data_IF_096382226685
#
_entry.id   IF_096382226685
#
_cell.length_a   1.000
_cell.length_b   1.000
_cell.length_c   1.000
_cell.angle_alpha   90.00
_cell.angle_beta   90.00
_cell.angle_gamma   90.00
#
_symmetry.space_group_name_H-M   'P 1'
#
loop_
_entity.id
_entity.type
_entity.pdbx_description
1 polymer ?
#
# COMPACT_ATOMS: atom_id res chain seq x y z
N UNK A 1 13.47 26.84 -15.47
CA UNK A 1 12.20 25.86 -15.85
C UNK A 1 12.89 24.60 -15.46
N UNK A 2 12.62 23.59 -15.14
CA UNK A 2 13.48 22.10 -14.76
C UNK A 2 12.73 21.07 -15.67
N UNK A 3 13.56 20.37 -16.71
CA UNK A 3 13.78 20.07 -17.86
C UNK A 3 13.23 18.18 -17.47
N UNK A 4 12.16 17.87 -17.63
CA UNK A 4 11.85 16.30 -18.01
C UNK A 4 12.94 15.54 -18.92
N UNK A 5 13.81 15.02 -18.34
CA UNK A 5 14.41 13.85 -18.97
C UNK A 5 14.78 12.73 -18.14
N UNK A 6 13.73 11.47 -18.94
CA UNK A 6 14.32 10.00 -19.48
C UNK A 6 14.16 9.42 -18.41
N UNK A 7 12.79 8.70 -18.09
CA UNK A 7 13.24 7.14 -18.09
C UNK A 7 12.22 6.39 -19.23
N UNK A 8 12.97 5.70 -20.40
CA UNK A 8 12.26 5.49 -21.02
C UNK A 8 10.80 4.31 -21.06
N UNK A 9 10.25 4.35 -21.58
CA UNK A 9 8.40 3.59 -21.09
C UNK A 9 8.98 2.47 -21.91
N UNK A 10 9.11 1.13 -20.67
CA UNK A 10 8.84 -0.12 -21.21
C UNK A 10 6.95 0.02 -20.54
N UNK A 11 6.71 -0.59 -21.55
CA UNK A 11 5.42 -0.58 -21.78
C UNK A 11 4.67 -0.83 -20.80
N UNK A 12 3.69 0.38 -20.12
CA UNK A 12 2.93 0.81 -19.07
C UNK A 12 1.47 1.11 -20.22
N UNK A 13 0.92 -0.37 -19.63
CA UNK A 13 -0.34 -0.77 -20.66
C UNK A 13 -1.76 -0.18 -20.41
N UNK A 14 -2.32 0.58 -19.60
CA UNK A 14 -2.65 1.50 -19.13
C UNK A 14 -2.50 2.45 -18.26
N UNK A 15 -2.25 4.28 -17.89
CA UNK A 15 -2.23 4.88 -16.93
C UNK A 15 -3.66 5.22 -17.29
N UNK A 16 -4.61 5.24 -17.02
CA UNK A 16 -5.98 6.06 -16.88
C UNK A 16 -5.98 6.83 -15.71
N UNK A 17 -5.59 7.71 -16.00
CA UNK A 17 -6.07 9.60 -15.06
C UNK A 17 -7.32 9.59 -15.37
N UNK A 18 -8.24 9.54 -14.11
CA UNK A 18 -9.24 10.19 -14.45
C UNK A 18 -9.75 11.05 -13.08
N UNK A 19 -10.65 11.97 -13.51
CA UNK A 19 -11.12 13.20 -12.28
C UNK A 19 -11.74 12.21 -11.01
N UNK A 20 -11.89 12.29 -10.55
CA UNK A 20 -12.79 11.61 -8.62
C UNK A 20 -13.60 12.95 -8.30
N UNK A 21 -14.13 12.54 -7.46
CA UNK A 21 -15.09 13.83 -6.72
C UNK A 21 -14.02 14.58 -5.71
N UNK A 22 -14.36 15.70 -5.94
CA UNK A 22 -13.39 17.07 -5.04
C UNK A 22 -12.09 17.17 -5.18
N UNK A 23 -11.67 17.51 -6.93
CA UNK A 23 -10.44 17.57 -7.10
C UNK A 23 -9.53 16.48 -7.06
N UNK A 24 -9.44 15.37 -7.14
CA UNK A 24 -9.45 14.03 -6.81
C UNK A 24 -8.74 13.54 -8.35
N UNK A 25 -7.69 12.91 -8.23
CA UNK A 25 -7.30 12.66 -9.83
C UNK A 25 -6.90 10.74 -9.02
N UNK A 26 -7.29 9.67 -10.09
CA UNK A 26 -6.99 8.39 -9.72
C UNK A 26 -6.26 8.03 -11.27
N UNK A 27 -5.66 7.04 -10.77
CA UNK A 27 -4.87 6.00 -11.48
C UNK A 27 -4.64 4.82 -11.13
N UNK A 28 -4.49 3.52 -12.03
CA UNK A 28 -4.42 2.46 -11.70
C UNK A 28 -3.44 2.18 -13.13
N UNK A 29 -2.38 0.77 -12.69
CA UNK A 29 -1.40 0.03 -13.38
C UNK A 29 -2.15 -1.37 -13.41
N UNK A 30 -2.36 -1.09 -14.71
CA UNK A 30 -2.85 -3.07 -14.74
C UNK A 30 -1.94 -3.87 -15.85
N UNK A 31 -1.71 -4.79 -15.92
CA UNK A 31 -1.52 -5.81 -17.01
C UNK A 31 -2.59 -5.95 -18.05
N UNK A 32 -1.91 -6.04 -19.57
CA UNK A 32 -2.37 -6.11 -20.55
C UNK A 32 -3.72 -6.93 -20.82
N UNK A 33 -3.23 -8.42 -20.03
CA UNK A 33 -4.90 -9.25 -19.52
C UNK A 33 -5.57 -8.96 -19.20
N UNK A 34 -5.65 -7.77 -17.92
CA UNK A 34 -6.37 -6.99 -17.18
C UNK A 34 -6.46 -7.78 -15.59
N UNK A 35 -6.11 -8.92 -15.66
CA UNK A 35 -5.93 -9.44 -14.56
C UNK A 35 -5.33 -8.72 -13.39
N UNK A 36 -4.16 -8.87 -13.65
CA UNK A 36 -3.72 -7.88 -12.54
C UNK A 36 -3.70 -6.72 -12.37
N UNK A 37 -3.28 -5.73 -11.33
CA UNK A 37 -3.48 -4.79 -11.10
C UNK A 37 -2.08 -4.15 -9.97
N UNK A 38 -1.21 -3.91 -10.82
CA UNK A 38 -0.06 -3.32 -10.17
C UNK A 38 0.28 -2.43 -9.19
N UNK A 39 -0.64 -1.23 -9.43
CA UNK A 39 -0.73 0.14 -8.15
C UNK A 39 -2.04 0.74 -8.73
N UNK A 40 -2.77 1.34 -7.68
CA UNK A 40 -3.54 2.03 -7.51
C UNK A 40 -3.12 3.70 -6.67
N UNK A 41 -3.04 4.77 -7.60
CA UNK A 41 -3.17 6.20 -6.71
C UNK A 41 -3.87 6.90 -6.86
N UNK A 42 -4.09 7.78 -5.35
CA UNK A 42 -5.11 9.24 -5.46
C UNK A 42 -3.93 10.52 -5.43
N UNK A 43 -4.55 10.92 -5.50
CA UNK A 43 -3.38 12.79 -5.48
C UNK A 43 -5.05 13.67 -5.33
N UNK A 44 -4.85 14.19 -3.89
CA UNK A 44 -6.06 15.26 -3.86
C UNK A 44 -5.21 16.99 -3.87
N UNK A 45 -4.28 16.69 -3.47
CA UNK A 45 -3.14 18.06 -4.14
C UNK A 45 -1.83 17.65 -4.27
N UNK A 46 -1.79 19.30 -4.70
CA UNK A 46 -0.23 19.57 -5.23
C UNK A 46 1.15 19.56 -4.89
N UNK A 47 0.60 19.33 -2.86
CA UNK A 47 1.60 19.42 -1.99
C UNK A 47 2.66 18.19 -2.23
N UNK A 48 3.94 18.26 -1.72
CA UNK A 48 5.11 17.35 -1.85
C UNK A 48 4.41 16.00 -0.65
N UNK A 49 4.74 14.76 -0.62
CA UNK A 49 4.12 13.43 0.01
C UNK A 49 3.33 13.06 -0.40
N UNK A 50 4.04 11.67 -0.89
CA UNK A 50 3.13 10.22 -1.07
C UNK A 50 2.82 9.04 -0.59
N UNK A 51 2.20 8.70 0.49
CA UNK A 51 2.08 7.67 1.42
C UNK A 51 1.90 6.01 -0.19
N UNK A 52 2.40 5.19 0.44
CA UNK A 52 2.13 4.21 0.24
C UNK A 52 1.98 2.92 1.11
N UNK A 53 0.98 2.43 0.86
CA UNK A 53 -0.23 1.67 1.12
C UNK A 53 0.56 0.10 0.93
N UNK A 54 1.31 -0.92 1.46
CA UNK A 54 1.32 -2.33 1.20
C UNK A 54 -0.10 -3.18 1.83
N UNK A 55 -0.71 -3.91 0.63
CA UNK A 55 -2.06 -4.46 1.02
C UNK A 55 -2.13 -6.00 0.50
N UNK A 56 -2.88 -6.77 0.82
CA UNK A 56 -2.67 -7.96 0.01
C UNK A 56 -2.97 -8.38 -1.32
N UNK A 57 -4.17 -7.99 -1.69
CA UNK A 57 -4.14 -8.20 -3.04
C UNK A 57 -5.28 -7.18 -3.65
N UNK A 58 -5.10 -6.78 -4.88
CA UNK A 58 -6.28 -5.69 -5.40
C UNK A 58 -7.78 -6.91 -5.54
N UNK A 59 -8.93 -5.75 -4.96
CA UNK A 59 -10.69 -5.36 -5.22
C UNK A 59 -10.65 -4.86 -6.46
N UNK A 60 -12.20 -3.93 -6.20
CA UNK A 60 -12.46 -3.75 -7.31
C UNK A 60 -12.34 -2.26 -7.64
N UNK A 61 -11.20 -1.79 -6.60
CA UNK A 61 -10.81 -0.37 -7.22
C UNK A 61 -10.21 0.14 -8.22
N UNK A 62 -10.36 0.85 -9.31
CA UNK A 62 -10.05 1.35 -10.53
C UNK A 62 -9.62 2.86 -10.09
N UNK A 63 -8.85 3.70 -11.41
CA UNK A 63 -8.51 4.79 -12.14
C UNK A 63 -9.69 5.67 -11.93
N UNK A 64 -10.65 5.02 -11.95
CA UNK A 64 -12.12 5.79 -11.49
C UNK A 64 -13.11 5.62 -10.69
N UNK A 65 -12.56 4.44 -9.88
CA UNK A 65 -13.60 3.99 -8.80
C UNK A 65 -13.66 3.51 -7.66
N UNK A 66 -13.53 3.90 -6.43
CA UNK A 66 -12.86 3.51 -4.96
C UNK A 66 -14.21 2.29 -4.11
N UNK A 67 -13.13 1.60 -3.40
CA UNK A 67 -13.87 0.52 -2.66
C UNK A 67 -13.91 1.18 -1.03
N UNK A 68 -14.06 0.77 -0.14
CA UNK A 68 -14.14 0.83 1.03
C UNK A 68 -12.79 0.92 1.37
N UNK A 69 -11.99 0.26 1.21
CA UNK A 69 -10.80 0.08 1.52
C UNK A 69 -9.58 1.18 1.38
N UNK A 70 -10.22 1.78 -0.02
CA UNK A 70 -9.11 3.35 -0.98
C UNK A 70 -9.75 3.82 -0.16
N UNK A 71 -11.09 4.21 0.34
CA UNK A 71 -11.99 5.33 0.95
C UNK A 71 -11.21 5.47 2.52
N UNK A 72 -10.54 4.12 3.02
CA UNK A 72 -9.65 4.49 4.59
C UNK A 72 -8.91 4.81 4.11
N UNK A 73 -7.82 4.24 3.22
CA UNK A 73 -6.07 4.78 3.31
C UNK A 73 -6.37 6.26 3.25
N UNK A 74 -7.46 6.68 1.84
CA UNK A 74 -7.37 8.28 1.23
C UNK A 74 -7.78 8.62 3.10
N UNK A 75 -8.61 8.46 3.47
CA UNK A 75 -8.79 9.33 4.54
C UNK A 75 -7.82 9.46 6.06
N UNK A 76 -6.94 8.03 6.13
CA UNK A 76 -5.81 8.10 6.93
C UNK A 76 -4.63 9.42 6.08
N UNK A 77 -4.61 9.27 5.04
CA UNK A 77 -3.34 9.65 4.02
C UNK A 77 -3.42 11.28 4.39
N UNK A 78 -5.11 11.53 4.24
CA UNK A 78 -5.40 12.85 4.35
C UNK A 78 -4.79 13.39 6.24
N UNK A 79 -5.34 12.63 7.04
CA UNK A 79 -5.57 13.23 8.06
C UNK A 79 -3.85 13.31 9.01
N UNK A 80 -2.86 12.44 7.97
CA UNK A 80 -1.49 12.84 8.25
C UNK A 80 -0.72 13.87 7.50
N UNK A 81 -1.54 14.55 6.71
CA UNK A 81 -1.00 15.53 5.67
C UNK A 81 -0.55 15.37 4.18
N UNK A 82 -0.50 14.08 3.89
CA UNK A 82 -0.33 14.03 2.51
C UNK A 82 -1.05 14.39 1.21
N UNK A 83 -0.57 14.86 0.38
CA UNK A 83 -0.91 14.96 -1.01
C UNK A 83 -1.74 14.36 -1.64
N UNK A 84 -1.21 12.82 -1.26
CA UNK A 84 -1.86 11.45 -2.12
C UNK A 84 -1.36 10.62 -1.53
N UNK A 85 -1.62 9.29 -2.27
CA UNK A 85 -1.08 8.01 -2.35
C UNK A 85 -0.99 7.16 -2.96
N UNK A 86 -0.27 6.10 -3.01
CA UNK A 86 -0.40 4.86 -4.04
C UNK A 86 -0.35 3.42 -2.96
N UNK A 87 -1.51 2.48 -3.64
CA UNK A 87 -1.21 1.02 -2.97
C UNK A 87 -0.86 0.35 -4.00
N UNK A 88 -0.04 -0.69 -3.52
CA UNK A 88 0.24 -1.49 -3.80
C UNK A 88 0.50 -2.77 -3.06
N UNK A 89 0.57 -3.91 -3.74
CA UNK A 89 0.02 -5.25 -2.81
C UNK A 89 1.08 -6.26 -3.09
N UNK A 90 0.65 -7.35 -2.02
CA UNK A 90 1.79 -8.53 -1.89
C UNK A 90 1.47 -9.82 -3.11
N UNK A 91 0.38 -9.82 -3.87
CA UNK A 91 -0.54 -10.40 -4.84
C UNK A 91 -1.01 -9.05 -5.88
N UNK A 92 -0.79 -9.34 -7.33
CA UNK A 92 -1.44 -8.35 -7.60
C UNK A 92 -3.09 -8.59 -8.49
N UNK A 93 -3.09 -10.05 -8.67
CA UNK A 93 -4.27 -10.39 -8.89
C UNK A 93 -5.35 -10.02 -8.26
N UNK A 94 -6.18 -9.03 -9.32
CA UNK A 94 -7.71 -8.58 -8.94
C UNK A 94 -9.10 -10.18 -8.71
N UNK A 95 -8.75 -10.03 -7.14
CA UNK A 95 -10.16 -10.62 -6.71
C UNK A 95 -10.59 -10.24 -5.14
N UNK A 96 -11.87 -10.47 -4.99
CA UNK A 96 -12.76 -9.99 -3.92
C UNK A 96 -13.03 -11.12 -3.31
N UNK A 97 -12.58 -12.37 -3.45
CA UNK A 97 -12.00 -13.13 -2.88
C UNK A 97 -10.75 -13.48 -2.69
N UNK A 98 -9.81 -13.34 -1.53
CA UNK A 98 -9.06 -13.57 -1.47
C UNK A 98 -8.40 -15.30 -1.31
N UNK A 99 -9.24 -16.09 -1.10
CA UNK A 99 -8.71 -17.35 -1.47
C UNK A 99 -8.58 -17.64 -2.54
N UNK A 100 -9.24 -17.10 -4.37
CA UNK A 100 -8.73 -17.23 -5.29
C UNK A 100 -7.12 -16.64 -5.61
N UNK A 101 -6.20 -16.49 -4.76
CA UNK A 101 -4.71 -16.61 -4.71
C UNK A 101 -4.70 -17.44 -4.39
N UNK A 102 -5.12 -19.12 -3.87
CA UNK A 102 -4.25 -19.95 -3.79
C UNK A 102 -4.73 -21.24 -4.72
N UNK A 103 -5.04 -20.73 -5.50
CA UNK A 103 -6.12 -21.56 -6.76
C UNK A 103 -5.49 -21.29 -8.34
N UNK A 104 -4.72 -19.73 -8.37
CA UNK A 104 -4.18 -19.10 -9.40
C UNK A 104 -2.57 -19.40 -9.24
N UNK A 105 -2.00 -19.66 -10.62
CA UNK A 105 -0.70 -20.38 -11.10
C UNK A 105 -0.09 -19.71 -11.20
N UNK A 106 -0.21 -17.88 -10.87
CA UNK A 106 0.58 -16.87 -10.68
C UNK A 106 -0.63 -15.89 -9.83
N UNK A 107 -0.47 -15.84 -8.32
CA UNK A 107 -1.33 -14.54 -8.08
C UNK A 107 -0.58 -13.38 -8.03
N UNK A 108 0.84 -13.92 -8.06
CA UNK A 108 1.47 -12.30 -7.70
C UNK A 108 1.65 -11.25 -9.03
N UNK A 109 1.49 -12.06 -10.42
CA UNK A 109 1.60 -11.40 -11.37
C UNK A 109 2.83 -10.58 -11.99
N UNK A 110 3.15 -10.96 -13.39
CA UNK A 110 4.70 -10.71 -14.22
C UNK A 110 5.49 -9.29 -13.32
N UNK A 111 4.85 -7.91 -13.08
CA UNK A 111 5.34 -7.01 -12.88
C UNK A 111 5.39 -6.61 -11.27
N UNK A 112 4.47 -7.31 -10.53
CA UNK A 112 4.54 -6.69 -9.47
C UNK A 112 5.50 -6.17 -8.54
N UNK A 113 6.54 -6.81 -8.29
CA UNK A 113 7.68 -6.69 -7.63
C UNK A 113 8.33 -5.80 -8.23
N UNK A 114 8.42 -5.29 -9.18
CA UNK A 114 9.13 -3.76 -9.85
C UNK A 114 7.90 -2.65 -9.75
N UNK A 115 6.65 -3.15 -9.54
CA UNK A 115 5.78 -1.95 -9.06
C UNK A 115 5.96 -1.38 -7.61
N UNK A 116 5.64 -2.48 -6.81
CA UNK A 116 6.22 -2.26 -5.34
C UNK A 116 7.72 -1.46 -5.75
N UNK A 117 8.80 -1.85 -5.79
CA UNK A 117 10.13 -1.39 -5.82
C UNK A 117 9.64 0.34 -6.27
N UNK A 118 9.30 0.72 -7.57
CA UNK A 118 9.06 1.74 -8.10
C UNK A 118 8.01 2.75 -6.77
N UNK A 119 7.05 2.30 -6.32
CA UNK A 119 6.20 3.07 -5.44
C UNK A 119 6.75 3.48 -4.36
N UNK A 120 8.12 2.29 -3.81
CA UNK A 120 8.39 3.00 -2.55
C UNK A 120 9.83 3.60 -2.78
N UNK A 121 10.50 3.73 -3.98
CA UNK A 121 11.35 5.01 -4.32
C UNK A 121 10.99 5.84 -4.26
N UNK A 122 9.86 5.89 -5.08
CA UNK A 122 9.24 7.39 -4.68
C UNK A 122 8.45 8.19 -3.75
N UNK A 123 8.33 7.19 -2.66
CA UNK A 123 7.95 7.72 -1.53
C UNK A 123 9.12 8.13 -0.62
N UNK A 124 10.73 7.55 -0.67
CA UNK A 124 11.73 7.89 0.18
C UNK A 124 11.92 9.74 -0.71
N UNK A 125 12.14 9.34 -1.91
CA UNK A 125 12.42 10.74 -2.64
C UNK A 125 11.90 12.16 -2.49
N UNK A 126 10.59 11.87 -1.63
CA UNK A 126 9.75 13.14 -1.11
C UNK A 126 9.93 13.55 -0.16
N UNK A 127 10.93 14.38 0.21
CA UNK A 127 11.71 15.77 0.81
C UNK A 127 11.33 15.68 1.94
N UNK A 128 10.70 14.97 3.11
CA UNK A 128 11.15 14.93 4.76
C UNK A 128 11.62 14.31 5.70
N UNK A 129 12.42 13.51 4.96
CA UNK A 129 13.16 12.43 5.86
C UNK A 129 12.62 11.59 6.80
N UNK A 130 11.29 11.41 6.10
CA UNK A 130 10.13 10.23 6.76
C UNK A 130 10.34 9.36 6.36
N UNK A 131 9.85 8.32 6.74
CA UNK A 131 9.13 6.75 5.98
C UNK A 131 7.76 6.88 5.58
N UNK A 132 7.85 6.50 4.09
CA UNK A 132 6.18 6.40 4.00
C UNK A 132 5.41 5.63 3.60
N UNK A 133 5.94 4.20 4.32
CA UNK A 133 5.50 3.23 3.66
C UNK A 133 4.34 2.32 4.81
N UNK A 134 3.26 2.23 4.30
CA UNK A 134 2.74 1.25 5.81
C UNK A 134 1.96 -0.33 4.78
N UNK A 135 2.22 -0.98 6.22
CA UNK A 135 2.00 -2.71 6.02
C UNK A 135 0.22 -2.17 6.59
N UNK A 136 -0.47 -3.10 5.60
CA UNK A 136 -1.90 -3.12 5.99
C UNK A 136 -2.54 -4.22 5.39
N UNK A 137 -2.22 -5.28 5.07
CA UNK A 137 -2.35 -6.80 4.18
C UNK A 137 -3.06 -7.73 5.14
N UNK A 138 -2.96 -7.16 6.40
CA UNK A 138 -4.08 -8.09 7.60
C UNK A 138 -3.67 -9.75 7.67
N UNK A 139 -4.32 -10.59 8.31
CA UNK A 139 -4.29 -11.77 8.73
C UNK A 139 -4.20 -12.64 7.75
N UNK A 140 -3.71 -12.70 6.97
CA UNK A 140 -4.81 -13.63 5.38
C UNK A 140 -3.13 -14.61 5.48
N UNK A 141 -3.47 -16.00 5.56
CA UNK A 141 -2.67 -16.85 5.71
C UNK A 141 -1.25 -16.76 5.10
N UNK A 142 -1.69 -16.58 3.63
CA UNK A 142 -0.77 -16.44 1.95
C UNK A 142 0.26 -15.01 2.38
N UNK A 143 -0.25 -14.25 3.32
CA UNK A 143 1.00 -12.59 3.21
C UNK A 143 1.98 -13.31 3.86
N UNK A 144 1.92 -14.87 4.73
CA UNK A 144 3.94 -14.47 5.46
C UNK A 144 4.46 -15.74 4.21
N UNK A 145 3.93 -16.27 3.17
CA UNK A 145 4.84 -16.64 1.93
C UNK A 145 5.57 -15.38 1.13
N UNK A 146 4.86 -14.09 1.20
CA UNK A 146 5.15 -12.84 0.38
C UNK A 146 6.14 -11.69 1.11
N UNK A 147 5.37 -11.62 2.39
CA UNK A 147 5.70 -10.07 2.86
C UNK A 147 6.70 -10.08 3.51
N UNK A 148 8.05 -10.90 3.88
CA UNK A 148 9.16 -10.71 4.21
C UNK A 148 10.14 -9.85 2.53
N UNK A 149 9.37 -10.77 1.49
CA UNK A 149 10.36 -10.70 0.03
C UNK A 149 9.87 -8.94 -0.03
N UNK A 150 8.37 -8.41 0.10
CA UNK A 150 7.97 -7.17 -0.35
C UNK A 150 8.26 -6.49 0.78
N UNK A 151 8.90 -5.93 1.79
CA UNK A 151 9.33 -5.33 3.08
C UNK A 151 11.19 -5.08 2.47
N UNK A 152 11.64 -6.03 2.19
CA UNK A 152 13.10 -6.28 1.55
C UNK A 152 12.84 -5.21 0.59
N UNK A 153 12.14 -5.18 -0.57
CA UNK A 153 11.67 -4.18 -1.83
C UNK A 153 11.47 -2.92 -0.85
N UNK A 154 10.34 -2.82 0.22
CA UNK A 154 10.02 -1.71 1.10
C UNK A 154 11.46 -0.90 1.48
N UNK A 155 11.91 -1.59 1.83
CA UNK A 155 13.08 -0.84 2.83
C UNK A 155 13.03 -1.30 4.26
N UNK A 156 13.86 -0.60 4.77
CA UNK A 156 14.41 -0.72 5.82
C UNK A 156 13.01 -0.42 7.00
N UNK A 157 12.31 0.35 6.56
CA UNK A 157 11.21 1.06 7.76
C UNK A 157 9.69 1.08 6.83
N UNK A 158 9.43 0.65 7.77
CA UNK A 158 7.95 0.48 7.31
C UNK A 158 7.42 0.24 8.80
N UNK A 159 5.86 1.28 8.39
CA UNK A 159 4.77 1.89 9.55
C UNK A 159 3.82 0.88 9.22
N UNK A 160 2.80 0.72 10.32
CA UNK A 160 1.38 -0.10 9.71
C UNK A 160 0.71 0.87 10.99
N UNK A 161 -0.63 0.24 10.87
CA UNK A 161 -2.26 1.18 11.44
C UNK A 161 -2.37 -0.14 12.59
N UNK A 162 -1.16 -0.69 13.68
CA UNK A 162 -1.69 -1.77 14.47
C UNK A 162 -1.16 -2.84 13.86
N UNK A 163 -1.13 -3.92 14.90
CA UNK A 163 -1.51 -5.63 14.62
C UNK A 163 -2.00 -6.48 15.32
N UNK A 164 -2.47 -7.83 14.46
CA UNK A 164 -3.15 -8.30 15.18
C UNK A 164 -2.25 -9.68 16.56
N UNK A 165 -3.02 -10.31 17.36
CA UNK A 165 -2.19 -10.99 18.62
C UNK A 165 -0.89 -11.33 17.39
N UNK A 166 -1.55 -12.23 16.63
CA UNK A 166 0.03 -13.01 15.75
C UNK A 166 1.01 -11.99 15.31
N UNK A 167 0.63 -10.55 15.16
CA UNK A 167 2.08 -9.55 14.99
C UNK A 167 1.70 -9.26 12.83
N UNK A 168 0.51 -9.70 12.52
CA UNK A 168 0.34 -9.24 11.24
C UNK A 168 0.01 -7.80 11.22
N UNK A 169 -0.22 -6.77 10.30
CA UNK A 169 -0.52 -5.51 10.69
C UNK A 169 -2.22 -5.70 9.90
N UNK A 170 -2.49 -4.57 10.52
CA UNK A 170 -4.08 -4.70 10.80
C UNK A 170 -4.27 -3.97 9.25
N UNK A 171 -5.84 -4.49 8.76
CA UNK A 171 -6.26 -3.94 7.42
C UNK A 171 -7.10 -2.68 8.00
N UNK A 172 -6.94 -1.84 6.64
CA UNK A 172 -7.76 -0.44 7.69
C UNK A 172 -8.85 -0.32 7.89
N UNK A 173 -9.75 -1.18 7.11
CA UNK A 173 -10.92 -1.21 7.83
C UNK A 173 -11.50 -1.56 9.23
N UNK A 174 -10.66 -1.99 9.62
CA UNK A 174 -10.76 -2.86 11.32
C UNK A 174 -9.98 -2.36 12.52
N UNK A 175 -9.67 -0.46 11.84
CA UNK A 175 -9.34 0.21 12.73
C UNK A 175 -9.71 1.35 13.03
N UNK A 176 -10.11 1.95 14.16
CA UNK A 176 -10.09 3.56 14.41
C UNK A 176 -9.82 4.26 13.08
N UNK A 177 -10.21 5.69 12.75
CA UNK A 177 -9.86 6.83 12.42
C UNK A 177 -8.53 7.52 12.75
N UNK A 178 -8.63 7.65 14.37
CA UNK A 178 -7.48 7.78 15.07
C UNK A 178 -6.59 7.14 15.57
N UNK A 179 -6.40 6.22 14.72
CA UNK A 179 -5.47 5.07 14.69
C UNK A 179 -3.74 5.71 14.22
N UNK A 180 -2.59 5.80 15.48
CA UNK A 180 -1.74 6.34 14.93
C UNK A 180 -0.74 5.64 13.75
N UNK A 181 0.11 5.95 13.59
CA UNK A 181 0.93 4.73 13.08
C UNK A 181 1.94 4.44 13.98
N UNK A 182 2.71 3.11 13.50
CA UNK A 182 3.54 2.55 14.53
C UNK A 182 4.89 1.65 13.64
N UNK A 183 5.77 1.64 14.62
CA UNK A 183 6.63 1.16 13.37
C UNK A 183 6.05 -0.53 13.25
N UNK A 184 7.12 -0.80 12.09
CA UNK A 184 6.19 -2.48 11.22
C UNK A 184 7.70 -2.89 11.48
N UNK A 185 7.93 -4.20 12.19
CA UNK A 185 7.46 -4.79 12.94
C UNK A 185 6.62 -4.63 14.15
N UNK A 186 6.23 -4.16 14.94
CA UNK A 186 5.28 -3.80 16.16
C UNK A 186 6.18 -4.57 16.84
N UNK A 187 7.21 -3.80 17.77
CA UNK A 187 8.20 -4.45 18.70
C UNK A 187 6.94 -4.54 19.63
N UNK A 188 6.93 -6.16 19.81
CA UNK A 188 6.32 -6.80 21.28
C UNK A 188 6.23 -5.85 22.53
N UNK A 189 5.30 -5.19 23.11
CA UNK A 189 5.07 -4.69 24.57
C UNK A 189 6.28 -5.20 25.23
N UNK A 190 7.42 -4.66 26.05
CA UNK A 190 8.10 -5.07 26.73
C UNK A 190 7.14 -5.45 27.73
N UNK A 191 6.89 -6.96 27.83
CA UNK A 191 6.23 -7.36 29.43
C UNK A 191 7.12 -6.57 30.32
N UNK A 192 6.11 -5.82 31.36
CA UNK A 192 6.30 -4.91 32.71
C UNK A 192 7.01 -6.25 33.35
N UNK A 193 8.46 -6.24 34.04
CA UNK A 193 7.82 -7.15 35.39
C UNK A 193 6.98 -7.14 36.32
N UNK A 194 6.31 -7.95 36.33
CA UNK A 194 5.34 -8.14 37.64
C UNK A 194 5.82 -7.29 38.72
N UNK A 195 5.03 -6.91 39.26
CA UNK A 195 5.15 -6.00 40.32
C UNK A 195 5.31 -6.80 41.91
N UNK A 196 6.19 -7.27 41.97
CA UNK A 196 6.43 -8.19 43.36
C UNK A 196 6.36 -6.79 44.64
N UNK A 197 4.60 -7.40 44.76
CA UNK A 197 3.89 -6.85 46.09
C UNK A 197 4.91 -7.26 47.34
N UNK A 198 5.48 -6.21 48.24
CA UNK A 198 5.84 -6.12 48.93
C UNK A 198 4.81 -6.51 50.29
#
# INVERSE_FOLDING_TARGET
MPRWHRLRPIAVTAVNAAPLPGDCFGAAVFSSCGRYRYALARRWSDQPGRIVWIMLNPSRASATRDDPTIRRCTAFSQSWGYGGMTVVNLYALCTADPDELHRADDPVGPENDLHVARACAWALSATTGRHDVIAAWGAHPLAAARAGLVLSIAGLRVDCIGTTTAGHPRHPLYVPSSQPRLAFPACGRHRAPPSSVV
#
